data_IF_392362701692
#
_entry.id   IF_392362701692
#
_cell.length_a   1.000
_cell.length_b   1.000
_cell.length_c   1.000
_cell.angle_alpha   90.00
_cell.angle_beta   90.00
_cell.angle_gamma   90.00
#
_symmetry.space_group_name_H-M   'P 1'
#
loop_
_entity.id
_entity.type
_entity.pdbx_description
1 polymer ?
#
# COMPACT_ATOMS: atom_id res chain seq x y z
N UNK A 1 -1.65 9.30 9.72
CA UNK A 1 -3.09 9.38 8.86
C UNK A 1 -3.98 8.94 9.96
N UNK A 2 -4.74 9.55 10.26
CA UNK A 2 -5.61 9.86 11.64
C UNK A 2 -6.49 9.86 10.95
N UNK A 3 -6.74 9.77 9.76
CA UNK A 3 -8.46 9.51 9.21
C UNK A 3 -8.84 8.53 8.12
N UNK A 4 -9.54 7.88 8.28
CA UNK A 4 -9.74 7.18 6.88
C UNK A 4 -10.17 7.88 5.56
N UNK A 5 -9.87 8.74 5.28
CA UNK A 5 -10.69 9.65 4.63
C UNK A 5 -10.19 9.35 2.98
N UNK A 6 -8.69 8.17 3.32
CA UNK A 6 -7.95 8.02 1.87
C UNK A 6 -8.01 6.75 1.64
N UNK A 7 -9.26 6.12 1.95
CA UNK A 7 -9.76 4.97 1.88
C UNK A 7 -11.37 5.39 0.89
N UNK A 8 -12.03 6.63 0.86
CA UNK A 8 -13.16 7.21 0.00
C UNK A 8 -13.49 6.78 -1.39
N UNK A 9 -12.30 6.51 -1.85
CA UNK A 9 -12.23 6.16 -3.07
C UNK A 9 -12.65 4.40 -3.54
N UNK A 10 -12.86 3.68 -2.33
CA UNK A 10 -13.39 2.36 -2.21
C UNK A 10 -14.51 2.35 -2.71
N UNK A 11 -15.39 3.23 -2.08
CA UNK A 11 -17.03 3.20 -2.01
C UNK A 11 -17.56 4.94 -3.23
N UNK A 12 -16.89 4.77 -4.28
CA UNK A 12 -17.57 6.12 -4.96
C UNK A 12 -18.87 6.79 -4.38
N UNK A 13 -18.90 8.05 -4.94
CA UNK A 13 -19.76 8.95 -4.94
C UNK A 13 -21.15 8.54 -5.14
N UNK A 14 -21.09 7.94 -6.55
CA UNK A 14 -22.36 7.66 -7.26
C UNK A 14 -22.50 6.63 -7.29
N UNK A 15 -22.14 5.29 -6.55
CA UNK A 15 -22.75 4.10 -6.10
C UNK A 15 -24.31 4.16 -5.88
N UNK A 16 -24.69 3.42 -6.85
CA UNK A 16 -26.70 2.72 -6.43
C UNK A 16 -26.92 1.57 -6.73
N UNK A 17 -26.06 1.04 -6.81
CA UNK A 17 -26.10 -0.50 -6.04
C UNK A 17 -24.68 -1.11 -5.91
N UNK A 18 -24.49 -2.50 -5.01
CA UNK A 18 -23.26 -2.87 -5.11
C UNK A 18 -22.38 -3.00 -5.68
N UNK A 19 -22.76 -3.47 -6.92
CA UNK A 19 -21.93 -4.27 -7.86
C UNK A 19 -21.17 -2.81 -8.87
N UNK A 20 -21.84 -1.44 -8.57
CA UNK A 20 -20.72 -0.93 -8.97
C UNK A 20 -19.43 -0.44 -8.14
N UNK A 21 -19.15 -1.09 -7.18
CA UNK A 21 -18.02 -0.98 -6.35
C UNK A 21 -17.18 -2.49 -6.82
N UNK A 22 -15.98 -1.66 -7.16
CA UNK A 22 -15.07 -3.03 -7.58
C UNK A 22 -14.41 -3.81 -6.55
N UNK A 23 -14.14 -5.05 -6.45
CA UNK A 23 -13.98 -6.22 -5.99
C UNK A 23 -12.66 -5.93 -5.29
N UNK A 24 -12.42 -5.30 -4.20
CA UNK A 24 -11.66 -4.27 -3.12
C UNK A 24 -11.20 -5.38 -2.02
N UNK A 25 -9.78 -5.20 -2.31
CA UNK A 25 -8.80 -6.26 -1.01
C UNK A 25 -8.52 -5.56 0.05
N UNK A 26 -8.46 -5.15 1.49
CA UNK A 26 -7.88 -4.26 1.91
C UNK A 26 -6.92 -4.61 2.75
N UNK A 27 -5.92 -4.71 3.28
CA UNK A 27 -5.06 -5.15 4.47
C UNK A 27 -5.15 -4.10 5.28
N UNK A 28 -5.34 -4.34 6.59
CA UNK A 28 -5.31 -3.39 8.00
C UNK A 28 -4.45 -3.99 8.95
N UNK A 29 -3.39 -3.55 9.68
CA UNK A 29 -2.69 -3.81 10.83
C UNK A 29 -4.08 -4.76 11.86
N UNK A 30 -4.61 -4.63 12.31
CA UNK A 30 -5.30 -5.29 13.07
C UNK A 30 -7.26 -5.21 12.78
N UNK A 31 -7.33 -6.73 13.87
CA UNK A 31 -9.11 -6.15 13.67
C UNK A 31 -9.57 -5.20 14.12
N UNK A 32 -9.26 -4.36 14.91
CA UNK A 32 -10.08 -3.30 15.20
C UNK A 32 -9.59 -2.07 14.17
N UNK A 33 -8.66 -1.89 13.96
CA UNK A 33 -8.68 -1.21 12.22
C UNK A 33 -9.22 -1.71 11.15
N UNK A 34 -9.73 -2.72 10.84
CA UNK A 34 -10.57 -3.40 10.03
C UNK A 34 -11.89 -2.51 9.98
N UNK A 35 -12.64 -2.64 11.49
CA UNK A 35 -13.72 -2.53 12.17
C UNK A 35 -14.23 -1.21 11.78
N UNK A 36 -12.80 -0.44 12.32
CA UNK A 36 -13.28 1.12 11.82
C UNK A 36 -12.65 1.73 10.41
N UNK A 37 -12.46 0.59 9.35
CA UNK A 37 -12.39 1.53 8.31
C UNK A 37 -14.11 0.89 7.58
N UNK A 38 -14.37 -0.34 8.03
CA UNK A 38 -15.69 -0.64 7.50
C UNK A 38 -17.20 0.27 7.90
N UNK A 39 -16.59 0.54 9.37
CA UNK A 39 -17.55 1.84 9.59
C UNK A 39 -17.11 2.75 8.66
N UNK A 40 -16.05 3.55 8.15
CA UNK A 40 -15.66 4.56 7.60
C UNK A 40 -16.35 4.31 6.31
N UNK A 41 -16.10 3.14 5.64
CA UNK A 41 -16.82 2.84 4.30
C UNK A 41 -18.42 2.83 4.30
N UNK A 42 -18.74 2.05 5.06
CA UNK A 42 -20.25 2.49 5.40
C UNK A 42 -20.92 4.19 5.55
N UNK A 43 -20.33 4.52 6.13
CA UNK A 43 -20.64 6.00 6.13
C UNK A 43 -20.43 6.76 4.86
N UNK A 44 -19.64 6.25 4.22
CA UNK A 44 -19.63 6.84 2.44
C UNK A 44 -20.82 6.00 1.32
N UNK A 45 -21.54 5.31 2.43
CA UNK A 45 -22.23 4.72 1.43
C UNK A 45 -23.90 5.62 1.38
N UNK A 46 -25.20 5.34 0.57
CA UNK A 46 -26.38 6.08 1.14
C UNK A 46 -27.14 5.23 1.27
N UNK A 47 -27.86 5.58 2.11
CA UNK A 47 -28.62 4.98 3.30
C UNK A 47 -29.52 3.73 3.14
N UNK A 48 -29.70 3.35 1.47
CA UNK A 48 -30.09 2.18 1.21
C UNK A 48 -28.69 1.06 1.19
N UNK A 49 -27.79 1.54 0.96
CA UNK A 49 -26.79 0.41 0.95
C UNK A 49 -25.93 0.04 2.09
N UNK A 50 -26.17 1.16 3.10
CA UNK A 50 -25.38 0.85 4.74
C UNK A 50 -25.89 -0.40 4.86
N UNK A 51 -24.92 -1.13 5.67
CA UNK A 51 -25.07 -2.63 6.49
C UNK A 51 -25.45 -3.07 5.35
N UNK A 52 -25.78 -3.70 4.44
CA UNK A 52 -26.36 -4.88 3.43
C UNK A 52 -25.21 -5.96 3.52
N UNK A 53 -23.97 -5.66 3.96
CA UNK A 53 -23.45 -6.62 3.98
C UNK A 53 -22.28 -7.12 3.10
N UNK A 54 -21.83 -5.76 2.07
CA UNK A 54 -20.92 -5.91 1.01
C UNK A 54 -19.51 -5.28 1.21
N UNK A 55 -19.58 -4.99 2.74
CA UNK A 55 -18.49 -4.76 3.37
C UNK A 55 -17.97 -5.93 4.69
N UNK A 56 -16.80 -6.54 4.31
CA UNK A 56 -16.91 -7.21 5.78
C UNK A 56 -15.03 -7.23 6.18
N UNK A 57 -15.34 -7.59 7.52
CA UNK A 57 -13.73 -7.51 8.00
C UNK A 57 -13.71 -9.07 7.57
N UNK A 58 -12.41 -9.18 8.00
CA UNK A 58 -11.94 -10.83 7.72
C UNK A 58 -10.59 -10.92 8.02
N UNK A 59 -10.64 -12.34 9.12
CA UNK A 59 -9.37 -12.00 10.46
C UNK A 59 -9.49 -13.25 11.07
N UNK A 60 -8.11 -13.88 11.30
CA UNK A 60 -8.33 -15.32 11.79
C UNK A 60 -8.97 -15.46 13.78
N UNK A 61 -9.08 -14.09 14.13
CA UNK A 61 -10.11 -14.13 15.50
C UNK A 61 -12.25 -14.14 14.91
N UNK A 62 -11.89 -14.60 13.66
CA UNK A 62 -13.38 -15.00 13.35
C UNK A 62 -13.66 -16.39 13.21
N UNK A 63 -14.91 -17.10 13.72
CA UNK A 63 -15.00 -18.59 13.61
C UNK A 63 -14.75 -19.34 12.10
N UNK A 64 -14.21 -20.33 11.88
CA UNK A 64 -13.85 -21.03 10.43
C UNK A 64 -14.81 -20.58 9.47
N UNK A 65 -16.34 -20.94 10.64
CA UNK A 65 -17.76 -20.67 9.46
C UNK A 65 -17.85 -19.40 8.69
N UNK A 66 -17.77 -18.50 9.73
CA UNK A 66 -17.74 -16.84 9.11
C UNK A 66 -16.87 -17.11 8.07
N UNK A 67 -15.58 -17.28 7.97
CA UNK A 67 -14.59 -17.33 7.27
C UNK A 67 -14.95 -17.58 5.58
N UNK A 68 -15.40 -18.85 6.51
CA UNK A 68 -15.81 -19.64 4.86
C UNK A 68 -17.15 -19.10 4.40
N UNK A 69 -17.79 -18.45 4.89
CA UNK A 69 -19.38 -17.97 4.28
C UNK A 69 -18.84 -16.49 3.69
N UNK A 70 -17.93 -15.81 4.40
CA UNK A 70 -17.86 -14.52 4.08
C UNK A 70 -16.91 -14.83 2.03
N UNK A 71 -15.85 -15.29 2.59
CA UNK A 71 -14.71 -15.79 1.71
C UNK A 71 -15.88 -16.16 0.24
N UNK A 72 -16.68 -17.31 0.18
CA UNK A 72 -17.83 -17.82 -0.97
C UNK A 72 -18.35 -16.34 -1.51
N UNK A 73 -19.20 -15.49 -0.18
CA UNK A 73 -19.64 -14.52 -0.33
C UNK A 73 -19.00 -13.10 -1.26
N UNK A 74 -17.71 -13.09 -0.92
CA UNK A 74 -16.46 -12.68 -1.53
C UNK A 74 -16.22 -12.89 -3.41
N UNK A 75 -16.03 -14.24 -3.49
CA UNK A 75 -16.47 -15.65 -4.53
C UNK A 75 -17.37 -14.93 -5.73
N UNK A 76 -18.23 -15.28 -5.23
CA UNK A 76 -19.87 -14.56 -6.07
C UNK A 76 -19.97 -13.23 -6.50
N UNK A 77 -19.28 -12.36 -5.33
CA UNK A 77 -19.37 -11.34 -5.74
C UNK A 77 -20.39 -10.06 -4.71
N UNK A 78 -21.18 -10.87 -3.74
CA UNK A 78 -22.02 -10.23 -3.25
C UNK A 78 -21.48 -9.54 -1.48
N UNK A 79 -20.07 -10.11 -1.58
CA UNK A 79 -18.94 -9.05 -0.66
C UNK A 79 -18.66 -8.52 -1.86
N UNK A 80 -18.42 -6.72 -1.89
CA UNK A 80 -17.27 -6.64 -2.63
C UNK A 80 -16.29 -5.69 -2.00
N UNK A 81 -15.68 -5.75 -1.04
CA UNK A 81 -15.14 -5.18 -0.01
C UNK A 81 -14.78 -6.17 1.28
N UNK A 82 -13.55 -6.63 1.18
CA UNK A 82 -12.66 -7.32 2.24
C UNK A 82 -11.88 -7.22 2.75
N UNK A 83 -11.51 -6.58 4.00
CA UNK A 83 -10.89 -6.15 4.91
C UNK A 83 -10.23 -6.98 5.93
N UNK A 84 -9.09 -7.16 5.40
CA UNK A 84 -8.08 -8.33 5.83
C UNK A 84 -7.02 -7.92 7.11
N UNK A 85 -6.44 -8.63 7.86
CA UNK A 85 -5.55 -9.04 8.49
C UNK A 85 -4.68 -9.75 7.73
N UNK A 86 -3.33 -9.44 8.46
CA UNK A 86 -1.77 -10.11 7.42
C UNK A 86 -1.87 -11.66 7.79
N UNK A 87 -2.29 -12.14 8.90
CA UNK A 87 -2.78 -13.90 9.79
C UNK A 87 -4.13 -14.05 8.71
N UNK A 88 -4.71 -13.48 7.63
CA UNK A 88 -5.73 -14.03 7.12
C UNK A 88 -5.74 -13.49 5.43
N UNK A 89 -5.05 -13.09 4.86
CA UNK A 89 -4.92 -12.65 3.64
C UNK A 89 -4.05 -13.30 2.87
N UNK A 90 -3.11 -13.92 3.31
CA UNK A 90 -1.97 -15.33 3.05
C UNK A 90 -2.79 -16.34 2.60
N UNK A 91 -2.85 -16.53 1.30
CA UNK A 91 -3.31 -18.06 0.62
C UNK A 91 -5.22 -18.33 0.39
N UNK A 92 -5.47 -16.70 0.16
CA UNK A 92 -6.86 -16.75 -0.46
C UNK A 92 -6.26 -16.59 -1.82
N UNK A 93 -6.59 -17.79 -2.51
CA UNK A 93 -6.20 -17.44 -4.22
C UNK A 93 -7.77 -17.01 -5.04
N UNK A 94 -7.58 -15.67 -5.08
CA UNK A 94 -8.93 -14.71 -5.65
C UNK A 94 -8.35 -14.21 -6.71
N UNK A 95 -8.84 -15.10 -8.03
CA UNK A 95 -8.26 -13.93 -9.49
C UNK A 95 -8.55 -12.90 -9.67
N UNK A 96 -10.31 -12.82 -9.20
CA UNK A 96 -11.32 -11.10 -9.76
C UNK A 96 -10.84 -10.28 -8.83
N UNK A 97 -10.02 -9.90 -8.03
CA UNK A 97 -10.05 -8.71 -7.15
C UNK A 97 -9.17 -7.89 -8.04
N UNK A 98 -9.82 -6.61 -8.32
CA UNK A 98 -9.91 -5.60 -8.86
C UNK A 98 -8.76 -4.33 -8.33
N UNK A 99 -9.34 -4.44 -7.03
CA UNK A 99 -8.41 -3.60 -6.37
C UNK A 99 -7.79 -3.73 -5.20
N UNK A 100 -6.41 -3.86 -5.01
CA UNK A 100 -5.72 -3.85 -3.29
C UNK A 100 -5.51 -3.23 -2.62
N UNK A 101 -5.82 -2.63 -0.88
CA UNK A 101 -5.51 -1.74 -0.63
C UNK A 101 -4.47 -1.69 0.48
N UNK A 102 -3.52 -1.50 0.70
CA UNK A 102 -2.62 -1.67 1.87
C UNK A 102 -2.61 -0.33 2.93
N UNK A 103 -3.14 -0.60 3.59
CA UNK A 103 -3.29 0.87 5.13
C UNK A 103 -2.42 0.60 5.48
N UNK A 104 -1.63 1.46 5.51
CA UNK A 104 -0.09 2.06 5.78
C UNK A 104 0.69 1.37 5.58
N UNK A 105 2.35 1.28 5.42
CA UNK A 105 3.19 0.82 5.13
C UNK A 105 3.07 -0.83 5.85
N UNK A 106 3.54 -1.88 5.23
CA UNK A 106 3.67 -2.99 5.71
C UNK A 106 4.92 -3.71 5.97
N UNK A 107 5.68 -4.31 7.10
CA UNK A 107 7.08 -4.58 7.83
C UNK A 107 8.14 -4.24 6.58
N UNK A 108 7.84 -4.85 5.33
CA UNK A 108 8.91 -5.24 4.40
C UNK A 108 7.89 -4.75 2.92
N UNK A 109 9.26 -4.83 1.98
CA UNK A 109 8.65 -4.89 0.34
C UNK A 109 8.03 -5.93 -0.31
N UNK A 110 8.63 -7.47 0.66
CA UNK A 110 8.27 -8.68 0.22
C UNK A 110 6.83 -8.82 0.47
N UNK A 111 6.92 -8.47 1.74
CA UNK A 111 5.23 -8.61 2.40
C UNK A 111 4.32 -7.23 1.30
N UNK A 112 4.62 -6.05 1.21
CA UNK A 112 4.04 -5.56 0.24
C UNK A 112 3.84 -6.07 -1.39
N UNK A 113 4.96 -6.61 -2.41
CA UNK A 113 5.23 -7.25 -2.80
C UNK A 113 3.91 -8.81 -3.24
N UNK A 114 4.02 -9.32 -1.75
CA UNK A 114 3.37 -10.30 -1.57
C UNK A 114 1.60 -10.22 -1.81
N UNK A 115 1.24 -9.58 -1.30
CA UNK A 115 0.17 -8.60 -1.01
C UNK A 115 -0.67 -8.53 -1.94
N UNK A 116 0.50 -7.17 -2.67
CA UNK A 116 -0.18 -6.32 -4.51
C UNK A 116 -0.22 -7.87 -5.77
N UNK A 117 0.34 -8.75 -5.42
CA UNK A 117 0.25 -10.28 -5.94
C UNK A 117 -1.20 -10.80 -6.37
N UNK A 118 -2.17 -10.43 -4.82
CA UNK A 118 -3.55 -10.66 -5.04
C UNK A 118 -4.28 -9.89 -5.61
N UNK A 119 -3.95 -8.90 -6.70
CA UNK A 119 -4.64 -8.13 -7.48
C UNK A 119 -4.62 -8.59 -8.79
N UNK A 120 -5.92 -8.84 -9.42
CA UNK A 120 -5.74 -9.44 -10.89
C UNK A 120 -5.03 -10.76 -11.40
N UNK A 121 -5.39 -11.73 -10.71
CA UNK A 121 -4.35 -12.67 -11.17
C UNK A 121 -4.81 -13.60 -12.87
N UNK A 122 -5.59 -13.18 -13.37
CA UNK A 122 -6.37 -13.47 -14.80
C UNK A 122 -5.57 -12.86 -15.46
N UNK A 123 -4.99 -12.95 -16.35
CA UNK A 123 -4.00 -12.67 -17.63
C UNK A 123 -4.18 -11.67 -18.20
N UNK A 124 -5.49 -11.55 -18.78
CA UNK A 124 -6.48 -10.80 -18.93
C UNK A 124 -7.06 -9.28 -18.38
N UNK A 125 -6.84 -9.23 -17.66
CA UNK A 125 -6.81 -8.37 -16.50
C UNK A 125 -5.64 -7.16 -15.85
N UNK A 126 -6.36 -6.48 -15.99
CA UNK A 126 -5.82 -5.31 -14.79
C UNK A 126 -5.90 -4.85 -13.32
N UNK A 127 -5.22 -5.02 -12.63
CA UNK A 127 -5.37 -4.69 -11.27
C UNK A 127 -4.76 -3.65 -10.75
N UNK A 128 -5.40 -3.28 -10.28
CA UNK A 128 -4.81 -1.81 -9.52
C UNK A 128 -4.55 -2.12 -7.59
N UNK A 129 -2.84 -2.05 -7.24
CA UNK A 129 -2.51 -2.00 -6.32
C UNK A 129 -2.12 -0.74 -5.73
N UNK A 130 -2.50 -0.42 -4.52
CA UNK A 130 -2.71 0.88 -3.76
C UNK A 130 -1.89 0.68 -2.56
N UNK A 131 -0.79 1.54 -2.24
CA UNK A 131 0.01 1.63 -1.11
C UNK A 131 -0.06 2.81 -0.33
N UNK A 132 -1.10 2.93 0.72
CA UNK A 132 -1.06 3.99 1.66
C UNK A 132 -0.06 4.42 2.82
N UNK A 133 0.88 5.53 2.25
CA UNK A 133 1.73 5.66 2.63
C UNK A 133 1.42 7.21 3.90
N UNK A 134 2.33 6.71 4.79
CA UNK A 134 1.70 8.05 5.67
C UNK A 134 2.82 9.18 5.54
N UNK A 135 2.81 10.66 6.05
CA UNK A 135 4.04 11.33 5.95
C UNK A 135 5.30 10.97 6.54
N UNK A 136 4.95 10.04 7.84
CA UNK A 136 6.19 10.28 8.26
C UNK A 136 7.29 8.67 7.68
N UNK A 137 6.30 8.53 6.74
CA UNK A 137 7.69 8.15 5.66
C UNK A 137 8.77 8.63 5.20
N UNK A 138 8.14 9.99 4.92
CA UNK A 138 8.88 10.94 3.87
C UNK A 138 9.53 11.72 4.91
N UNK A 139 9.51 11.90 5.99
CA UNK A 139 10.05 12.32 7.18
C UNK A 139 12.17 11.96 7.22
N UNK A 140 11.91 10.37 6.41
CA UNK A 140 13.27 9.45 6.83
C UNK A 140 14.27 10.10 5.24
N UNK A 141 15.25 10.63 5.51
CA UNK A 141 16.59 11.04 4.65
C UNK A 141 17.31 9.99 4.56
N UNK A 142 16.75 9.27 3.18
CA UNK A 142 18.00 8.04 2.77
C UNK A 142 19.09 8.44 2.50
N UNK A 143 19.27 9.67 1.78
CA UNK A 143 20.71 9.85 1.07
C UNK A 143 21.75 10.24 2.57
N UNK A 144 21.18 11.10 3.63
CA UNK A 144 21.63 10.87 4.29
C UNK A 144 21.91 9.53 5.25
N UNK A 145 21.49 8.22 5.64
CA UNK A 145 21.36 7.74 6.10
C UNK A 145 22.19 6.71 5.81
N UNK A 146 22.48 6.62 4.16
CA UNK A 146 23.60 5.81 3.28
C UNK A 146 25.13 6.57 3.41
N UNK A 147 24.85 8.31 3.39
CA UNK A 147 26.39 8.84 3.55
C UNK A 147 26.84 8.33 5.35
N UNK A 148 25.83 8.09 6.19
CA UNK A 148 26.56 7.45 7.31
C UNK A 148 26.63 6.37 7.70
N UNK A 149 26.08 5.21 6.64
CA UNK A 149 26.56 3.98 6.64
C UNK A 149 28.05 4.02 6.07
N UNK A 150 27.87 4.55 4.91
CA UNK A 150 29.45 4.92 4.24
C UNK A 150 30.94 5.10 5.31
N UNK A 151 30.40 6.36 5.96
CA UNK A 151 31.11 6.46 6.54
C UNK A 151 31.39 5.44 8.01
N UNK A 152 30.90 4.92 8.39
CA UNK A 152 30.74 3.85 9.81
C UNK A 152 31.74 2.62 8.79
N UNK A 153 32.02 2.20 7.84
CA UNK A 153 32.25 0.90 6.88
C UNK A 153 33.59 1.42 6.83
N UNK A 154 34.18 3.09 6.76
CA UNK A 154 35.13 3.53 6.47
C UNK A 154 35.90 3.31 7.95
N UNK A 155 35.57 3.44 8.80
CA UNK A 155 36.51 3.04 10.32
C UNK A 155 36.69 2.44 10.43
N UNK A 156 35.41 1.21 10.32
CA UNK A 156 35.71 -0.10 10.78
C UNK A 156 36.13 -1.32 9.82
N UNK A 157 37.70 -1.34 9.70
CA UNK A 157 37.88 -2.27 8.55
C UNK A 157 37.86 -3.75 9.67
N UNK A 158 36.57 -4.27 9.56
CA UNK A 158 35.94 -5.45 9.62
C UNK A 158 35.15 -5.60 10.87
N UNK A 159 33.93 -6.02 10.81
CA UNK A 159 33.19 -7.02 11.37
C UNK A 159 31.67 -7.01 11.31
N UNK A 160 31.35 -8.55 10.54
CA UNK A 160 30.22 -8.29 10.26
C UNK A 160 28.63 -8.59 11.22
N UNK A 161 28.72 -7.92 12.20
CA UNK A 161 27.41 -8.70 12.86
C UNK A 161 26.11 -8.28 12.86
N UNK A 162 25.28 -9.66 12.94
CA UNK A 162 24.16 -9.98 12.14
C UNK A 162 22.84 -8.81 12.76
N UNK A 163 22.04 -8.37 12.14
CA UNK A 163 21.12 -7.16 12.65
C UNK A 163 20.21 -8.73 13.56
N UNK A 164 19.37 -7.72 14.94
CA UNK A 164 18.52 -8.47 15.43
C UNK A 164 17.64 -7.97 14.97
N UNK A 165 16.63 -9.26 15.51
CA UNK A 165 14.76 -9.40 14.84
C UNK A 165 14.33 -8.80 15.78
N UNK A 166 13.69 -7.24 15.58
CA UNK A 166 13.32 -6.66 16.04
C UNK A 166 11.57 -6.53 15.04
N UNK A 167 9.93 -6.63 15.79
CA UNK A 167 9.16 -6.43 14.83
C UNK A 167 9.17 -4.71 14.04
N UNK A 168 8.82 -4.50 13.07
CA UNK A 168 8.97 -3.10 12.89
C UNK A 168 7.26 -2.47 13.04
N UNK A 169 8.01 -1.75 14.06
CA UNK A 169 6.91 -0.78 14.24
C UNK A 169 7.67 0.48 14.71
N UNK A 170 7.59 1.68 13.35
CA UNK A 170 7.77 3.07 13.49
C UNK A 170 9.46 3.39 13.60
N UNK A 171 10.19 3.56 13.02
CA UNK A 171 10.70 5.40 12.73
C UNK A 171 12.17 5.28 13.11
N UNK A 172 12.85 4.45 13.77
CA UNK A 172 13.91 4.83 14.95
C UNK A 172 14.93 4.95 14.02
N UNK A 173 15.11 4.16 12.11
CA UNK A 173 16.18 3.96 11.73
C UNK A 173 17.08 4.46 11.26
N UNK A 174 15.91 5.98 10.45
CA UNK A 174 16.72 7.14 9.39
C UNK A 174 16.85 8.29 10.13
N UNK A 175 17.97 8.40 9.40
CA UNK A 175 17.81 10.62 10.10
C UNK A 175 16.89 11.09 9.59
N UNK A 176 16.52 12.13 9.96
CA UNK A 176 15.10 13.03 9.96
C UNK A 176 15.32 14.12 8.78
N UNK A 177 14.56 14.05 7.76
CA UNK A 177 14.92 14.58 6.68
C UNK A 177 14.05 15.96 6.54
N UNK A 178 14.41 17.35 6.08
CA UNK A 178 13.74 18.65 6.04
C UNK A 178 12.59 18.27 5.34
N UNK A 179 11.79 19.44 5.47
CA UNK A 179 10.38 19.62 4.98
C UNK A 179 10.50 19.71 3.17
N UNK A 180 11.40 20.63 2.77
CA UNK A 180 12.32 20.22 1.11
C UNK A 180 12.29 19.24 0.50
N UNK A 181 12.84 18.04 1.53
CA UNK A 181 13.39 16.90 1.06
C UNK A 181 12.03 16.14 0.98
N UNK A 182 11.24 16.29 2.24
CA UNK A 182 9.61 15.51 1.92
C UNK A 182 8.93 16.10 0.78
N UNK A 183 8.94 16.86 0.29
CA UNK A 183 8.23 17.55 -0.82
C UNK A 183 8.46 17.21 -1.59
N UNK A 184 10.18 16.97 -2.19
CA UNK A 184 10.71 16.72 -3.02
C UNK A 184 10.44 15.03 -3.78
N UNK A 185 10.73 14.93 -2.38
CA UNK A 185 10.21 12.54 -2.87
C UNK A 185 8.87 12.73 -3.09
N UNK A 186 8.26 13.73 -2.85
CA UNK A 186 6.18 13.46 -2.96
C UNK A 186 5.47 13.29 -2.10
N UNK A 187 5.80 13.72 -0.75
CA UNK A 187 5.14 13.48 0.30
C UNK A 187 3.62 14.06 0.05
N UNK A 188 3.13 15.06 -1.04
CA UNK A 188 1.92 15.56 -0.91
C UNK A 188 1.32 15.00 -2.36
N UNK A 189 2.04 13.89 -2.70
CA UNK A 189 1.98 13.37 -4.13
C UNK A 189 0.29 12.28 -3.94
N UNK A 190 -0.50 12.47 -4.23
CA UNK A 190 -2.10 11.58 -4.58
C UNK A 190 -3.23 11.92 -3.61
N UNK A 191 -2.62 13.03 -2.73
CA UNK A 191 -3.49 13.63 -1.87
C UNK A 191 -4.75 14.70 -2.48
N UNK A 192 -5.09 15.12 -1.91
CA UNK A 192 -6.55 16.48 -2.19
C UNK A 192 -6.16 16.97 -2.76
N UNK A 193 -5.33 17.43 -2.95
CA UNK A 193 -4.35 18.71 -4.05
C UNK A 193 -3.93 18.10 -4.99
N UNK A 194 -4.54 18.16 -6.01
CA UNK A 194 -4.09 17.08 -7.27
C UNK A 194 -3.29 17.82 -7.97
N UNK A 195 -2.55 19.22 -7.72
CA UNK A 195 -1.58 19.71 -8.08
C UNK A 195 -0.02 19.49 -7.30
N UNK A 196 -0.33 18.73 -6.67
CA UNK A 196 1.26 17.91 -5.97
C UNK A 196 1.30 16.66 -6.59
N UNK A 197 0.20 16.21 -7.44
CA UNK A 197 0.67 15.51 -8.60
C UNK A 197 1.79 15.55 -9.12
N UNK A 198 3.15 14.91 -9.39
CA UNK A 198 4.02 15.72 -10.73
C UNK A 198 4.83 16.54 -10.03
N UNK A 199 4.61 17.09 -8.87
CA UNK A 199 5.51 18.33 -8.08
C UNK A 199 6.96 16.93 -7.16
N UNK A 200 7.20 16.59 -7.52
CA UNK A 200 8.09 15.13 -6.83
C UNK A 200 9.27 15.11 -7.94
N UNK A 201 10.73 15.13 -7.36
CA UNK A 201 11.52 14.86 -8.15
C UNK A 201 11.64 13.48 -8.96
N UNK A 202 12.24 13.22 -9.96
CA UNK A 202 12.65 12.48 -11.05
C UNK A 202 13.50 11.57 -10.67
N UNK A 203 13.85 11.55 -9.55
CA UNK A 203 15.18 10.69 -9.24
C UNK A 203 15.02 9.39 -8.02
N UNK A 204 16.10 8.45 -8.35
CA UNK A 204 15.92 7.59 -7.39
C UNK A 204 16.30 8.11 -6.24
N UNK A 205 15.97 7.42 -5.04
CA UNK A 205 16.93 7.24 -3.36
C UNK A 205 17.74 6.23 -3.17
N UNK A 206 18.68 6.24 -2.29
CA UNK A 206 19.36 5.02 -2.05
C UNK A 206 18.61 3.82 -1.37
N UNK A 207 19.35 2.29 -2.16
CA UNK A 207 18.55 1.28 -2.09
C UNK A 207 19.69 0.80 -0.98
N UNK A 208 19.31 0.39 0.38
CA UNK A 208 20.00 -0.32 1.80
C UNK A 208 19.14 -1.46 1.53
N UNK A 209 19.34 -2.70 0.92
CA UNK A 209 18.99 -3.88 0.67
C UNK A 209 18.96 -5.01 2.49
N UNK A 210 19.74 -4.19 3.00
CA UNK A 210 20.54 -4.63 4.54
C UNK A 210 19.30 -4.10 5.42
N UNK A 211 18.49 -3.41 5.30
CA UNK A 211 17.51 -2.83 5.84
C UNK A 211 16.74 -3.33 6.40
N UNK A 212 15.61 -3.50 7.49
CA UNK A 212 14.52 -4.41 7.74
C UNK A 212 13.58 -4.04 6.99
N UNK A 213 13.65 -3.20 6.22
CA UNK A 213 12.14 -2.98 5.79
C UNK A 213 12.61 -3.27 3.97
N UNK A 214 13.65 -3.77 4.46
CA UNK A 214 13.93 -4.52 2.56
C UNK A 214 14.02 -3.13 1.11
N UNK A 215 13.85 -2.04 1.13
CA UNK A 215 14.06 -1.46 0.70
C UNK A 215 12.68 -0.29 0.39
N UNK A 216 11.40 -0.66 1.31
CA UNK A 216 10.14 -0.15 1.31
C UNK A 216 10.23 0.96 1.00
N UNK A 217 10.93 1.83 2.16
CA UNK A 217 11.57 3.17 2.07
C UNK A 217 11.79 4.01 0.45
N UNK A 218 12.63 3.06 0.28
CA UNK A 218 13.44 3.57 -0.74
C UNK A 218 12.38 3.33 -2.50
N UNK A 219 11.07 2.14 -2.05
CA UNK A 219 9.99 2.53 -3.10
C UNK A 219 8.93 3.38 -2.90
N UNK A 220 8.80 3.92 -1.78
CA UNK A 220 7.99 4.99 -1.61
C UNK A 220 8.70 6.14 -1.80
N UNK A 221 9.70 6.60 -1.65
CA UNK A 221 10.20 7.58 -2.09
C UNK A 221 11.14 8.04 -3.17
N UNK A 222 11.31 7.08 -4.32
CA UNK A 222 11.11 7.17 -5.36
C UNK A 222 11.00 7.99 -6.34
N UNK A 223 11.14 8.64 -7.18
CA UNK A 223 10.56 9.43 -8.03
C UNK A 223 10.83 8.72 -9.76
N UNK A 224 11.19 7.84 -9.83
CA UNK A 224 11.07 7.40 -10.57
C UNK A 224 10.11 5.85 -10.95
N UNK A 225 9.94 4.74 -11.83
CA UNK A 225 9.31 3.63 -12.16
C UNK A 225 9.40 3.07 -11.04
N UNK A 226 8.27 2.73 -10.37
CA UNK A 226 8.48 2.04 -9.23
C UNK A 226 8.14 0.36 -9.25
N UNK A 227 8.11 -0.26 -10.92
CA UNK A 227 8.75 -1.21 -10.93
C UNK A 227 9.97 -1.41 -11.50
N UNK A 228 10.36 -0.85 -12.13
CA UNK A 228 12.09 -0.91 -12.13
C UNK A 228 13.01 -0.89 -10.41
N UNK A 229 12.40 -0.22 -9.60
CA UNK A 229 13.13 -0.14 -8.51
C UNK A 229 12.86 -1.71 -7.72
N UNK A 230 11.32 -2.29 -7.65
CA UNK A 230 10.96 -3.60 -7.23
C UNK A 230 11.54 -4.37 -8.56
N UNK A 231 11.89 -4.21 -9.62
CA UNK A 231 13.07 -5.22 -10.60
C UNK A 231 14.33 -5.32 -9.65
N UNK A 232 14.93 -3.73 -9.29
CA UNK A 232 16.10 -3.77 -8.62
C UNK A 232 16.72 -4.30 -7.23
N UNK A 233 15.31 -4.50 -6.54
CA UNK A 233 15.28 -5.04 -5.47
C UNK A 233 15.45 -7.06 -5.32
N UNK A 234 14.50 -6.88 -6.32
CA UNK A 234 14.30 -8.40 -6.44
C UNK A 234 15.53 -9.34 -7.44
N UNK A 235 16.36 -8.59 -8.07
CA UNK A 235 17.56 -8.75 -9.29
C UNK A 235 16.60 -9.56 -10.19
N UNK A 236 15.33 -9.06 -10.78
CA UNK A 236 14.77 -9.80 -12.06
C UNK A 236 15.52 -8.46 -13.12
N UNK A 237 14.96 -9.19 -14.74
CA UNK A 237 15.16 -8.16 -15.69
C UNK A 237 14.14 -7.19 -15.69
N UNK A 238 14.53 -6.03 -16.21
CA UNK A 238 13.75 -4.48 -16.39
C UNK A 238 12.29 -5.18 -17.07
N UNK A 239 10.95 -4.62 -16.72
CA UNK A 239 10.03 -4.31 -16.93
C UNK A 239 9.79 -3.84 -18.23
N UNK A 240 8.54 -4.82 -18.65
CA UNK A 240 8.05 -4.29 -20.13
C UNK A 240 6.55 -4.61 -19.91
N UNK A 241 5.65 -2.75 -19.09
CA UNK A 241 4.42 -3.07 -18.87
C UNK A 241 3.14 -3.20 -20.11
N UNK A 242 2.38 -4.32 -20.18
CA UNK A 242 1.24 -3.89 -21.27
C UNK A 242 0.36 -3.38 -21.01
N UNK A 243 0.37 -2.77 -19.33
CA UNK A 243 -1.10 -1.95 -18.68
C UNK A 243 -0.12 -0.58 -18.44
N UNK A 244 -0.77 0.46 -18.08
CA UNK A 244 -0.58 1.53 -17.03
C UNK A 244 0.68 1.16 -15.96
N UNK A 245 1.48 1.59 -15.80
CA UNK A 245 2.83 1.15 -15.25
C UNK A 245 3.04 1.35 -13.69
N UNK A 246 3.06 2.24 -13.44
CA UNK A 246 2.73 3.38 -12.03
C UNK A 246 2.06 4.31 -11.92
N UNK A 247 1.81 5.08 -10.66
CA UNK A 247 1.85 6.58 -10.58
C UNK A 247 2.80 7.26 -10.72
N UNK A 248 4.24 7.08 -10.98
CA UNK A 248 5.32 7.98 -11.22
C UNK A 248 4.95 7.78 -12.68
N UNK A 249 5.25 6.80 -13.74
CA UNK A 249 5.18 6.48 -14.92
C UNK A 249 4.11 7.50 -15.85
N UNK A 250 2.63 6.70 -15.04
CA UNK A 250 1.43 7.52 -15.15
C UNK A 250 0.79 7.67 -14.19
N UNK A 251 0.42 9.44 -14.19
CA UNK A 251 0.01 9.84 -13.25
C UNK A 251 -1.37 9.90 -13.28
N UNK A 252 -1.98 9.31 -14.26
CA UNK A 252 -3.40 9.19 -14.42
C UNK A 252 -4.06 7.69 -13.67
N UNK A 253 -2.91 7.47 -12.98
CA UNK A 253 -3.64 6.10 -11.84
C UNK A 253 -3.85 6.57 -10.49
N UNK A 254 -3.55 8.39 -10.14
CA UNK A 254 -3.74 8.55 -9.52
C UNK A 254 -5.28 8.96 -9.43
N UNK A 255 -5.43 9.35 -10.50
CA UNK A 255 -7.28 10.12 -10.72
C UNK A 255 -8.21 8.72 -9.86
N UNK A 256 -8.22 7.62 -10.05
CA UNK A 256 -8.70 6.32 -9.68
C UNK A 256 -8.39 6.32 -7.66
N UNK A 257 -7.40 7.12 -7.44
CA UNK A 257 -7.30 7.04 -5.90
C UNK A 257 -7.33 8.19 -4.80
N UNK A 258 -7.24 9.32 -6.03
CA UNK A 258 -8.11 10.32 -5.28
C UNK A 258 -8.75 10.44 -4.33
N UNK A 259 -8.70 10.86 -2.95
CA UNK A 259 -9.64 11.22 -1.66
C UNK A 259 -10.82 12.22 -2.01
N UNK A 260 -12.10 11.40 -1.97
CA UNK A 260 -13.18 12.10 -2.61
C UNK A 260 -13.77 13.58 -1.83
N UNK A 261 -13.97 13.87 -2.18
CA UNK A 261 -14.71 15.73 -1.19
C UNK A 261 -15.51 15.48 -0.74
N UNK A 262 -15.92 14.89 0.39
CA UNK A 262 -17.45 14.67 0.67
C UNK A 262 -17.77 15.38 2.45
#
# INVERSE_FOLDING_TARGET
MNTYRDLSFVVPAQVRQVQDIKKTFIYADSLAVATKIENFLYGCCPDNLRYTGFIRPYSAAFSVTYRTNVMDHFRRGTVRVLICTDAAGMGCNIPDIDVMVQWKLPSSVSSWVQRAGCAARDPDRAGLAVLLAERSVYEADLVKHMEVLAASNEETGGSSGKPKKGGVRQSPTYPKATKEYAKARGALRGGYDKNNDNSNERVDVPLDLAALDEGLYTLVQTGTCRREVLTNIFKNSPPEPTVPCCDNCDATLLELTHPERR
#
